data_IF_087549847860
#
_entry.id   IF_087549847860
#
_cell.length_a   1.000
_cell.length_b   1.000
_cell.length_c   1.000
_cell.angle_alpha   90.00
_cell.angle_beta   90.00
_cell.angle_gamma   90.00
#
_symmetry.space_group_name_H-M   'P 1'
#
loop_
_entity.id
_entity.type
_entity.pdbx_description
1 polymer ?
#
# COMPACT_ATOMS: atom_id res chain seq x y z
N UNK A 1 0.13 -7.75 28.96
CA UNK A 1 -1.09 -7.97 29.61
C UNK A 1 -1.76 -6.54 28.83
N UNK A 2 -1.95 -5.90 28.82
CA UNK A 2 -2.75 -4.74 28.30
C UNK A 2 -3.14 -4.90 26.79
N UNK A 3 -2.15 -5.34 25.73
CA UNK A 3 -2.15 -5.48 24.53
C UNK A 3 -2.91 -6.98 24.32
N UNK A 4 -3.11 -7.93 25.27
CA UNK A 4 -4.04 -9.23 25.53
C UNK A 4 -5.41 -8.58 25.67
N UNK A 5 -5.39 -8.08 26.72
CA UNK A 5 -6.85 -7.45 27.31
C UNK A 5 -7.67 -6.70 25.67
N UNK A 6 -6.71 -5.96 25.46
CA UNK A 6 -7.36 -5.29 24.16
C UNK A 6 -7.54 -6.13 22.77
N UNK A 7 -7.02 -7.64 22.53
CA UNK A 7 -7.55 -8.26 21.97
C UNK A 7 -8.57 -8.98 22.26
N UNK A 8 -8.53 -9.34 23.42
CA UNK A 8 -9.78 -9.86 24.07
C UNK A 8 -11.32 -9.02 24.03
N UNK A 9 -11.24 -7.57 23.94
CA UNK A 9 -12.03 -6.86 24.15
C UNK A 9 -12.57 -6.71 22.90
N UNK A 10 -11.68 -6.77 21.51
CA UNK A 10 -12.01 -6.77 20.37
C UNK A 10 -12.58 -7.88 20.43
N UNK A 11 -12.06 -9.73 20.34
CA UNK A 11 -13.23 -10.35 19.89
C UNK A 11 -14.50 -10.63 20.43
N UNK A 12 -14.66 -10.08 22.19
CA UNK A 12 -16.37 -10.10 22.71
C UNK A 12 -16.91 -8.86 22.04
N UNK A 13 -16.57 -7.96 22.11
CA UNK A 13 -17.20 -6.77 21.70
C UNK A 13 -16.52 -6.16 20.98
N UNK A 14 -16.77 -6.12 19.72
CA UNK A 14 -16.08 -5.33 18.40
C UNK A 14 -16.66 -4.27 18.44
N UNK A 15 -18.07 -4.30 18.25
CA UNK A 15 -18.90 -2.59 18.01
C UNK A 15 -18.04 -1.63 19.25
N UNK A 16 -18.43 -2.04 20.28
CA UNK A 16 -18.40 -1.15 21.51
C UNK A 16 -16.58 -0.81 21.47
N UNK A 17 -15.43 -1.19 21.20
CA UNK A 17 -14.47 -1.55 20.94
C UNK A 17 -14.42 -0.52 19.66
N UNK A 18 -14.87 -0.59 18.34
CA UNK A 18 -15.34 0.54 17.53
C UNK A 18 -15.33 1.82 17.79
N UNK A 19 -16.90 1.47 18.65
CA UNK A 19 -17.25 2.77 19.02
C UNK A 19 -16.21 3.43 19.98
N UNK A 20 -15.51 3.11 20.81
CA UNK A 20 -14.93 3.46 21.65
C UNK A 20 -13.57 4.30 21.22
N UNK A 21 -13.08 3.20 20.19
CA UNK A 21 -11.75 4.17 19.70
C UNK A 21 -12.10 4.60 18.26
N UNK A 22 -12.90 4.76 18.32
CA UNK A 22 -13.06 6.20 16.58
C UNK A 22 -14.20 7.37 17.03
N UNK A 23 -15.30 6.64 18.06
CA UNK A 23 -16.43 7.71 17.78
C UNK A 23 -15.90 8.50 19.37
N UNK A 24 -15.47 8.05 20.15
CA UNK A 24 -14.52 9.31 21.12
C UNK A 24 -13.73 10.58 20.53
N UNK A 25 -12.84 9.60 19.59
CA UNK A 25 -11.79 10.74 19.26
C UNK A 25 -12.47 11.67 18.16
N UNK A 26 -13.28 11.09 17.47
CA UNK A 26 -14.37 12.02 16.56
C UNK A 26 -14.66 12.79 17.16
N UNK A 27 -15.98 12.65 18.25
CA UNK A 27 -16.28 13.59 19.21
C UNK A 27 -15.42 14.73 20.21
N UNK A 28 -14.01 14.23 20.43
CA UNK A 28 -12.89 14.97 20.49
C UNK A 28 -12.65 15.96 19.86
N UNK A 29 -12.08 15.08 18.64
CA UNK A 29 -11.91 16.34 17.45
C UNK A 29 -12.69 17.04 16.41
N UNK A 30 -14.26 16.84 16.83
CA UNK A 30 -15.25 17.90 16.97
C UNK A 30 -15.40 19.03 17.67
N UNK A 31 -15.39 19.01 19.15
CA UNK A 31 -15.16 19.57 19.95
C UNK A 31 -14.00 20.41 19.95
N UNK A 32 -12.71 19.94 19.14
CA UNK A 32 -11.96 21.01 19.47
C UNK A 32 -11.35 21.39 18.02
N UNK A 33 -11.84 21.45 16.89
CA UNK A 33 -11.27 21.66 15.65
C UNK A 33 -12.57 21.77 14.80
N UNK A 34 -13.82 20.87 14.48
CA UNK A 34 -14.49 21.01 14.18
C UNK A 34 -15.82 22.19 13.98
N UNK A 35 -15.91 22.95 15.17
CA UNK A 35 -16.51 24.20 14.84
C UNK A 35 -15.55 25.79 14.17
N UNK A 36 -14.37 25.23 14.70
CA UNK A 36 -13.08 26.24 14.37
C UNK A 36 -12.60 26.25 12.94
N UNK A 37 -12.80 25.53 12.01
CA UNK A 37 -12.60 24.98 10.60
C UNK A 37 -13.72 26.04 9.56
N UNK A 38 -13.04 27.19 9.75
CA UNK A 38 -13.66 28.17 8.23
C UNK A 38 -13.27 27.38 7.05
N UNK A 39 -13.96 27.36 5.91
CA UNK A 39 -13.22 26.88 4.36
C UNK A 39 -11.93 27.83 3.79
N UNK A 40 -10.75 27.59 4.20
CA UNK A 40 -9.98 28.52 3.41
C UNK A 40 -9.82 28.19 2.29
N UNK A 41 -9.84 29.62 1.85
CA UNK A 41 -9.81 29.88 0.09
C UNK A 41 -9.14 29.13 -0.47
N UNK A 42 -9.30 28.60 -1.78
CA UNK A 42 -8.12 28.00 -2.98
C UNK A 42 -7.33 29.21 -2.59
N UNK A 43 -5.85 28.91 -1.66
CA UNK A 43 -4.68 29.56 -2.07
C UNK A 43 -4.26 28.43 -3.16
N UNK A 44 -3.44 30.04 -3.86
CA UNK A 44 -2.37 28.71 -5.06
C UNK A 44 -1.06 28.02 -4.59
N UNK A 45 -1.01 27.58 -4.64
CA UNK A 45 0.27 26.64 -3.76
C UNK A 45 1.32 27.67 -4.66
N UNK A 46 2.18 28.32 -5.70
CA UNK A 46 3.21 29.00 -6.02
C UNK A 46 3.69 29.60 -4.61
N UNK A 47 2.67 29.74 -3.62
CA UNK A 47 3.33 30.96 -2.44
C UNK A 47 3.48 30.00 -1.24
N UNK A 48 2.56 28.85 -1.02
CA UNK A 48 2.21 28.40 0.32
C UNK A 48 3.19 27.11 0.43
N UNK A 49 3.43 26.97 2.12
CA UNK A 49 4.26 25.63 2.44
C UNK A 49 3.36 24.69 2.24
N UNK A 50 3.76 23.19 1.88
CA UNK A 50 3.00 21.96 1.90
C UNK A 50 3.60 21.45 2.39
N UNK A 51 2.89 21.11 3.52
CA UNK A 51 3.31 19.23 4.14
C UNK A 51 2.48 18.41 4.22
N UNK A 52 3.31 17.27 4.40
CA UNK A 52 3.30 16.10 3.75
C UNK A 52 2.87 15.23 5.87
N UNK A 53 1.84 15.03 6.08
CA UNK A 53 1.84 14.28 7.50
C UNK A 53 1.71 12.85 7.35
N UNK A 54 2.48 12.18 7.61
CA UNK A 54 2.30 10.64 7.62
C UNK A 54 3.19 10.16 8.13
N UNK A 55 3.74 8.24 8.12
CA UNK A 55 4.19 7.18 8.74
C UNK A 55 5.62 7.75 8.36
N UNK A 56 6.25 8.72 8.18
CA UNK A 56 7.40 8.82 7.50
C UNK A 56 8.76 8.22 8.40
N UNK A 57 8.88 7.95 9.35
CA UNK A 57 9.25 7.02 10.24
C UNK A 57 8.94 5.98 10.44
N UNK A 58 8.08 5.57 10.26
CA UNK A 58 7.66 3.50 10.60
C UNK A 58 8.05 3.12 9.39
N UNK A 59 8.72 1.53 9.38
CA UNK A 59 8.77 0.86 8.45
C UNK A 59 7.00 -0.23 7.85
N UNK A 60 6.68 0.78 7.17
CA UNK A 60 5.12 -0.33 6.74
C UNK A 60 4.56 0.94 5.61
N UNK A 61 4.04 0.19 4.32
CA UNK A 61 3.68 0.38 3.25
C UNK A 61 2.87 2.12 3.22
N UNK A 62 2.20 2.35 4.05
CA UNK A 62 1.99 3.79 4.21
C UNK A 62 2.78 4.76 4.23
N UNK A 63 3.61 4.37 4.74
CA UNK A 63 4.79 5.35 5.40
C UNK A 63 5.97 5.48 3.69
N UNK A 64 6.37 4.28 3.26
CA UNK A 64 6.77 4.49 1.81
C UNK A 64 6.37 5.18 0.78
N UNK A 65 4.68 5.00 0.73
CA UNK A 65 3.97 5.76 -0.13
C UNK A 65 4.12 7.23 0.29
N UNK A 66 3.94 7.99 1.79
CA UNK A 66 4.22 9.06 1.93
C UNK A 66 5.63 9.80 1.70
N UNK A 67 6.72 9.19 1.79
CA UNK A 67 8.22 9.46 1.81
C UNK A 67 8.55 9.19 -0.01
N UNK A 68 7.79 8.67 -0.66
CA UNK A 68 7.53 8.85 -2.35
C UNK A 68 6.84 9.95 -2.67
N UNK A 69 5.49 10.16 -1.80
CA UNK A 69 4.82 11.24 -2.57
C UNK A 69 5.87 12.66 -1.88
N UNK A 70 6.47 12.98 -1.09
CA UNK A 70 7.34 14.05 -0.56
C UNK A 70 8.43 13.96 -1.48
N UNK A 71 9.18 13.07 -1.66
CA UNK A 71 10.38 12.75 -3.00
C UNK A 71 9.99 13.50 -4.30
N UNK A 72 8.79 12.94 -4.78
CA UNK A 72 8.12 12.79 -6.24
C UNK A 72 7.63 15.19 -6.00
N UNK A 73 7.07 15.41 -5.24
CA UNK A 73 6.57 16.59 -4.96
C UNK A 73 7.91 17.71 -4.83
N UNK A 74 8.85 16.97 -3.97
CA UNK A 74 10.23 18.01 -4.04
C UNK A 74 11.11 17.78 -5.52
N UNK A 75 10.61 16.92 -6.32
CA UNK A 75 11.61 16.47 -7.18
C UNK A 75 10.93 17.95 -8.52
N UNK A 76 10.02 18.57 -8.45
CA UNK A 76 9.21 19.68 -9.05
C UNK A 76 9.68 20.80 -8.38
N UNK A 77 10.63 21.36 -7.23
CA UNK A 77 11.20 22.23 -7.19
C UNK A 77 10.39 22.70 -6.01
N UNK A 78 8.82 22.47 -5.75
CA UNK A 78 8.08 22.26 -4.75
C UNK A 78 8.44 22.15 -3.08
N UNK A 79 8.48 23.53 -2.39
CA UNK A 79 8.75 23.58 -0.96
C UNK A 79 8.07 22.98 -0.37
N UNK A 80 8.26 21.22 0.06
CA UNK A 80 7.27 19.84 0.65
C UNK A 80 8.69 19.83 1.84
N UNK A 81 7.40 19.50 3.09
CA UNK A 81 7.82 18.97 4.38
C UNK A 81 7.29 17.70 4.78
N UNK A 82 7.95 16.66 5.32
CA UNK A 82 7.39 15.74 6.18
C UNK A 82 6.96 16.57 7.48
N UNK A 83 6.05 15.72 7.76
CA UNK A 83 5.60 15.61 9.32
C UNK A 83 5.67 13.99 10.04
N UNK A 84 6.28 13.55 10.67
CA UNK A 84 6.38 12.23 11.11
C UNK A 84 5.32 12.30 12.00
N UNK A 85 4.44 11.48 12.05
CA UNK A 85 3.18 11.21 12.92
C UNK A 85 2.96 9.56 13.67
N UNK A 86 4.22 8.94 13.31
CA UNK A 86 4.46 7.20 13.60
C UNK A 86 4.45 7.15 15.00
N UNK A 87 4.94 8.01 16.18
CA UNK A 87 4.90 7.90 17.37
C UNK A 87 4.10 8.36 18.22
N UNK A 88 3.08 9.73 17.53
CA UNK A 88 1.96 9.92 17.66
C UNK A 88 0.86 9.21 17.70
N UNK A 89 0.79 8.32 16.94
CA UNK A 89 0.08 7.05 16.05
C UNK A 89 0.34 5.66 16.63
N UNK A 90 1.31 5.50 17.36
CA UNK A 90 1.80 4.52 17.75
C UNK A 90 2.33 3.33 17.34
N UNK A 91 3.08 3.84 16.29
CA UNK A 91 3.90 3.28 15.47
C UNK A 91 5.29 3.22 15.99
N UNK A 92 6.31 2.42 16.14
CA UNK A 92 7.53 2.77 16.16
C UNK A 92 7.95 3.93 15.22
N UNK A 93 9.20 4.52 15.32
CA UNK A 93 10.13 5.11 14.77
C UNK A 93 10.91 4.47 14.55
N UNK A 94 11.41 3.91 13.43
CA UNK A 94 13.01 3.25 12.78
C UNK A 94 13.82 4.03 11.55
N UNK A 95 13.28 5.26 11.32
CA UNK A 95 14.19 5.59 10.34
C UNK A 95 14.25 7.00 10.12
N UNK A 96 15.59 7.70 10.28
CA UNK A 96 16.26 8.80 10.65
C UNK A 96 15.54 9.76 9.34
N UNK A 97 15.45 10.81 9.45
CA UNK A 97 14.97 11.47 8.26
C UNK A 97 14.76 12.89 8.75
N UNK A 98 16.20 13.42 9.62
CA UNK A 98 16.09 14.44 10.26
C UNK A 98 14.88 15.57 10.26
N UNK A 99 14.49 17.18 10.28
CA UNK A 99 13.44 17.64 10.36
C UNK A 99 11.90 16.79 9.95
N UNK A 100 11.42 16.63 10.74
CA UNK A 100 10.28 16.01 10.47
C UNK A 100 8.90 16.52 11.79
N UNK A 101 9.52 17.68 12.17
CA UNK A 101 8.51 18.40 13.24
C UNK A 101 7.32 19.08 12.64
N UNK A 102 5.71 18.82 13.60
CA UNK A 102 5.03 19.41 13.31
C UNK A 102 4.54 21.28 12.80
N UNK A 103 4.07 21.47 12.03
CA UNK A 103 4.14 22.76 11.15
C UNK A 103 3.46 23.41 11.85
N UNK A 104 3.79 24.84 12.04
CA UNK A 104 2.81 26.10 13.18
C UNK A 104 1.26 26.13 12.38
N UNK A 105 0.51 26.32 13.11
CA UNK A 105 -0.97 26.98 12.27
C UNK A 105 -1.00 28.11 11.22
N UNK A 106 -1.31 28.41 10.42
CA UNK A 106 -1.18 29.19 9.72
C UNK A 106 -1.43 29.01 7.62
N UNK A 107 -1.75 29.99 7.18
CA UNK A 107 -1.38 29.65 5.93
C UNK A 107 -1.13 28.42 5.37
N UNK A 108 -1.77 27.12 4.40
CA UNK A 108 -0.84 25.95 3.62
C UNK A 108 -1.47 24.90 2.75
N UNK A 109 -0.62 23.89 2.55
CA UNK A 109 -1.20 22.99 2.02
C UNK A 109 -0.84 21.76 3.32
N UNK A 110 -1.69 20.99 4.09
CA UNK A 110 -1.76 19.64 4.72
C UNK A 110 -1.88 18.25 3.71
N UNK A 111 -1.42 17.71 3.57
CA UNK A 111 -1.46 16.02 2.91
C UNK A 111 -1.11 15.13 4.05
N UNK A 112 -2.57 14.72 4.47
CA UNK A 112 -2.65 13.64 5.47
C UNK A 112 -2.29 12.48 4.73
N UNK A 113 -1.40 11.68 4.53
CA UNK A 113 -1.17 10.52 4.11
C UNK A 113 -1.12 9.43 4.96
N UNK A 114 -2.56 9.53 5.84
CA UNK A 114 -2.79 8.65 6.53
C UNK A 114 -4.74 8.23 6.10
N UNK A 115 -5.38 7.05 6.67
CA UNK A 115 -6.57 6.87 6.54
C UNK A 115 -7.68 7.49 7.47
N UNK A 116 -9.52 7.40 7.45
CA UNK A 116 -9.65 8.11 8.79
C UNK A 116 -9.32 8.00 9.68
N UNK A 117 -9.15 6.88 10.56
CA UNK A 117 -9.27 6.91 12.08
C UNK A 117 -7.79 7.26 12.42
N UNK A 118 -6.80 7.23 11.99
CA UNK A 118 -5.62 7.95 12.19
C UNK A 118 -5.97 9.47 11.93
N UNK A 119 -6.51 10.06 11.18
CA UNK A 119 -6.44 11.24 10.88
C UNK A 119 -7.30 11.84 11.50
N UNK A 120 -8.77 11.01 12.29
CA UNK A 120 -9.35 11.82 13.33
C UNK A 120 -9.11 11.53 14.71
N UNK A 121 -8.13 10.76 15.30
CA UNK A 121 -7.45 10.81 16.59
C UNK A 121 -6.37 11.59 16.22
N UNK A 122 -5.31 12.06 15.27
CA UNK A 122 -4.46 13.34 15.33
C UNK A 122 -4.81 14.55 15.62
N UNK A 123 -6.04 14.72 14.94
CA UNK A 123 -7.19 15.87 15.02
C UNK A 123 -7.57 16.05 16.34
N UNK A 124 -8.05 14.90 17.31
CA UNK A 124 -8.47 14.63 18.17
C UNK A 124 -6.99 15.22 19.68
N UNK A 125 -6.13 14.81 19.00
CA UNK A 125 -4.45 15.22 20.27
C UNK A 125 -4.18 16.75 19.46
N UNK A 126 -3.43 16.54 18.44
CA UNK A 126 -3.34 17.84 18.15
C UNK A 126 -3.81 18.41 16.91
N UNK A 127 -4.46 19.24 16.88
CA UNK A 127 -5.23 19.89 16.12
C UNK A 127 -4.32 21.34 15.33
N UNK A 128 -3.69 21.96 15.81
CA UNK A 128 -2.67 23.17 15.87
C UNK A 128 -1.97 22.91 14.48
N UNK A 129 -1.49 21.80 14.27
CA UNK A 129 -0.80 21.90 12.47
C UNK A 129 -1.67 21.92 11.46
N UNK A 130 -3.08 21.79 11.87
CA UNK A 130 -4.13 21.63 10.88
C UNK A 130 -4.56 23.04 10.73
N UNK A 131 -4.76 23.99 11.93
CA UNK A 131 -5.52 25.38 11.65
C UNK A 131 -4.50 26.14 10.74
N UNK A 132 -5.76 26.81 9.90
CA UNK A 132 -5.52 27.36 8.71
C UNK A 132 -5.09 27.03 7.44
N UNK A 133 -5.21 25.65 7.27
CA UNK A 133 -4.07 25.56 5.88
C UNK A 133 -5.94 24.27 5.30
N UNK A 134 -5.84 24.25 3.69
CA UNK A 134 -6.27 23.66 3.03
C UNK A 134 -5.77 22.07 3.35
N UNK A 135 -7.11 21.14 3.72
CA UNK A 135 -6.60 19.68 4.11
C UNK A 135 -7.10 18.83 3.15
N UNK A 136 -5.76 17.97 2.30
CA UNK A 136 -6.02 17.06 1.72
C UNK A 136 -5.98 15.58 2.45
N UNK A 137 -7.03 14.62 2.49
CA UNK A 137 -6.74 13.39 2.76
C UNK A 137 -6.03 12.51 2.07
N UNK A 138 -5.06 11.70 1.88
CA UNK A 138 -4.53 10.53 0.83
C UNK A 138 -4.85 9.36 1.45
N UNK A 139 -6.15 8.61 1.11
CA UNK A 139 -6.83 7.48 1.62
C UNK A 139 -6.56 6.59 0.88
N UNK A 140 -5.80 5.40 1.68
CA UNK A 140 -5.82 3.61 1.00
C UNK A 140 -6.87 3.24 1.42
N UNK A 141 -7.68 2.18 0.49
CA UNK A 141 -8.52 1.20 1.15
C UNK A 141 -8.52 -0.14 -0.14
N UNK A 142 -8.62 -1.10 0.81
CA UNK A 142 -8.51 -2.67 -0.01
C UNK A 142 -10.04 -3.04 -0.61
N UNK A 143 -11.15 -2.63 0.07
CA UNK A 143 -12.83 -2.90 -0.13
C UNK A 143 -13.38 -2.03 -1.25
N UNK A 144 -14.33 -2.44 -2.12
CA UNK A 144 -15.26 -2.17 -2.82
C UNK A 144 -16.37 -0.71 -1.88
N UNK A 145 -16.24 -0.75 -0.67
CA UNK A 145 -16.73 -0.10 0.65
C UNK A 145 -15.83 0.31 1.81
N UNK A 146 -16.37 1.39 1.82
CA UNK A 146 -15.08 1.85 3.23
C UNK A 146 -15.92 2.01 4.55
N UNK A 147 -15.06 1.89 5.62
CA UNK A 147 -16.20 1.12 6.45
C UNK A 147 -16.79 2.59 7.20
N UNK A 148 -18.10 2.46 7.89
CA UNK A 148 -19.24 3.62 8.32
C UNK A 148 -18.01 4.72 9.18
N UNK A 149 -17.35 4.21 10.12
CA UNK A 149 -16.74 4.66 11.14
C UNK A 149 -15.38 6.01 10.08
N UNK A 150 -15.52 5.82 8.49
CA UNK A 150 -14.52 6.81 8.33
C UNK A 150 -15.87 8.38 7.95
N UNK A 151 -16.81 8.02 8.15
CA UNK A 151 -17.67 9.17 7.98
C UNK A 151 -17.42 10.49 8.56
N UNK A 152 -16.93 10.33 9.52
CA UNK A 152 -16.78 11.50 10.70
C UNK A 152 -15.27 12.37 9.81
N UNK A 153 -14.61 11.45 9.12
CA UNK A 153 -13.20 12.50 8.54
C UNK A 153 -13.60 13.36 7.45
N UNK A 154 -14.33 13.09 6.89
CA UNK A 154 -14.94 13.88 5.91
C UNK A 154 -15.50 14.81 5.90
N UNK A 155 -15.55 15.57 7.00
CA UNK A 155 -15.49 17.01 7.36
C UNK A 155 -14.40 18.07 8.13
N UNK A 156 -12.77 16.61 8.01
CA UNK A 156 -12.06 17.53 8.24
C UNK A 156 -10.98 17.64 6.99
N UNK A 157 -11.16 17.21 5.81
CA UNK A 157 -10.79 17.38 4.89
C UNK A 157 -11.67 18.23 3.88
N UNK A 158 -11.09 19.02 2.79
CA UNK A 158 -11.45 19.86 1.94
C UNK A 158 -11.45 19.21 0.00
N UNK A 159 -10.35 18.30 0.46
CA UNK A 159 -10.26 16.98 -0.74
C UNK A 159 -9.92 15.85 -0.68
N UNK A 160 -9.99 15.27 -1.64
CA UNK A 160 -9.32 13.45 -1.00
C UNK A 160 -8.81 12.95 -2.27
N UNK A 161 -7.38 12.18 -1.85
CA UNK A 161 -6.79 11.72 -3.21
C UNK A 161 -6.78 10.70 -2.45
N UNK A 162 -6.66 9.75 -3.45
CA UNK A 162 -6.64 8.05 -3.47
C UNK A 162 -5.20 7.32 -4.08
N UNK A 163 -4.73 6.27 -4.47
CA UNK A 163 -3.77 5.48 -4.86
C UNK A 163 -4.55 4.91 -6.18
N UNK A 164 -6.38 4.84 -6.30
CA UNK A 164 -6.30 3.88 -7.46
C UNK A 164 -7.98 4.30 -7.70
N UNK A 165 -8.34 3.60 -8.86
CA UNK A 165 -9.95 4.34 -9.03
C UNK A 165 -10.76 3.17 -8.39
N UNK A 166 -10.43 1.92 -7.84
CA UNK A 166 -10.37 1.14 -7.46
C UNK A 166 -11.32 1.52 -5.46
N UNK A 167 -10.19 1.98 -5.17
CA UNK A 167 -10.46 3.22 -4.11
C UNK A 167 -11.05 4.44 -3.96
N UNK A 168 -11.18 4.92 -5.36
CA UNK A 168 -11.67 6.25 -5.54
C UNK A 168 -13.68 6.16 -5.74
N UNK A 169 -14.11 5.05 -6.75
CA UNK A 169 -15.27 4.52 -6.27
C UNK A 169 -16.01 4.14 -4.83
N UNK A 170 -14.90 3.46 -4.13
CA UNK A 170 -15.40 2.85 -2.62
C UNK A 170 -15.26 3.88 -1.76
N UNK A 171 -14.30 4.87 -2.01
CA UNK A 171 -14.85 6.62 -1.47
C UNK A 171 -15.93 7.24 -1.30
N UNK A 172 -15.81 7.86 -3.04
CA UNK A 172 -17.23 8.22 -3.90
C UNK A 172 -18.56 8.06 -3.13
N UNK A 173 -18.48 6.14 -2.96
CA UNK A 173 -20.09 6.01 -2.36
C UNK A 173 -20.09 6.48 -1.07
N UNK A 174 -19.34 7.00 -0.41
CA UNK A 174 -19.44 7.20 1.25
C UNK A 174 -19.27 8.55 1.38
N UNK A 175 -18.76 9.04 0.34
CA UNK A 175 -18.38 11.20 0.82
C UNK A 175 -19.60 12.03 0.04
N UNK A 176 -19.49 12.80 0.73
CA UNK A 176 -20.58 13.77 0.29
C UNK A 176 -20.66 14.64 -1.27
N UNK A 177 -20.90 14.55 -2.02
CA UNK A 177 -20.99 14.81 -3.38
C UNK A 177 -20.36 16.30 -3.67
N UNK A 178 -19.84 17.08 -2.50
CA UNK A 178 -19.19 18.36 -2.68
C UNK A 178 -17.79 18.00 -2.78
N UNK A 179 -17.37 17.20 -1.76
CA UNK A 179 -16.01 16.79 -1.93
C UNK A 179 -15.25 15.99 -3.24
N UNK A 180 -14.07 16.71 -3.79
CA UNK A 180 -13.58 15.82 -4.80
C UNK A 180 -12.81 15.14 -4.45
N UNK A 181 -13.07 13.46 -5.01
CA UNK A 181 -12.34 11.95 -4.38
C UNK A 181 -11.08 12.63 -6.00
N UNK A 182 -9.98 12.93 -5.95
CA UNK A 182 -9.08 12.35 -7.39
C UNK A 182 -8.04 11.26 -7.06
N UNK A 183 -7.78 10.35 -8.08
CA UNK A 183 -7.16 9.41 -8.51
C UNK A 183 -5.67 9.96 -8.55
N UNK A 184 -4.58 9.83 -7.49
CA UNK A 184 -3.30 10.31 -7.53
C UNK A 184 -2.58 9.02 -6.79
N UNK A 185 -2.14 8.27 -8.04
CA UNK A 185 -1.40 7.00 -7.94
C UNK A 185 0.15 7.66 -7.08
N UNK A 186 0.75 6.06 -6.43
CA UNK A 186 2.01 6.54 -5.65
C UNK A 186 3.41 6.84 -7.29
N UNK A 187 4.03 6.94 -6.82
CA UNK A 187 5.11 7.51 -7.87
C UNK A 187 6.00 6.62 -7.79
N UNK A 188 6.40 5.41 -8.68
CA UNK A 188 6.95 4.39 -8.59
C UNK A 188 8.82 4.41 -9.41
N UNK A 189 9.38 4.77 -8.45
CA UNK A 189 11.14 5.28 -9.40
C UNK A 189 11.58 3.75 -9.57
N UNK A 190 12.02 3.83 -10.74
CA UNK A 190 12.70 3.16 -11.45
C UNK A 190 14.29 2.48 -10.92
N UNK A 191 13.99 1.92 -10.18
CA UNK A 191 15.72 1.22 -9.55
C UNK A 191 16.16 0.79 -10.76
N UNK A 192 17.53 1.20 -10.38
CA UNK A 192 18.70 0.94 -11.54
C UNK A 192 19.65 0.02 -10.32
N UNK A 193 19.16 -0.86 -9.45
CA UNK A 193 19.68 -1.82 -8.51
C UNK A 193 20.12 -2.63 -9.39
N UNK A 194 21.69 -2.98 -9.20
CA UNK A 194 22.13 -4.59 -10.20
C UNK A 194 21.35 -5.86 -9.17
N UNK A 195 21.38 -6.89 -9.91
CA UNK A 195 20.64 -8.21 -9.06
C UNK A 195 22.45 -8.86 -8.48
N UNK A 196 22.02 -9.27 -7.07
CA UNK A 196 23.58 -9.87 -6.15
C UNK A 196 22.40 -10.92 -5.83
N UNK A 197 22.32 -12.12 -6.45
CA UNK A 197 21.60 -13.44 -6.08
C UNK A 197 22.70 -13.83 -4.43
N UNK A 198 24.13 -13.76 -4.85
CA UNK A 198 24.88 -14.34 -3.90
C UNK A 198 24.83 -14.02 -2.52
N UNK A 199 24.15 -12.47 -2.21
CA UNK A 199 23.89 -11.57 -1.23
C UNK A 199 22.81 -12.31 -0.66
N UNK A 200 22.11 -13.16 -1.02
CA UNK A 200 20.32 -13.29 -0.20
C UNK A 200 20.50 -15.06 -0.39
N UNK A 201 21.84 -15.51 -0.78
CA UNK A 201 22.11 -17.44 -0.73
C UNK A 201 20.97 -17.90 -2.17
N UNK A 202 20.46 -16.80 -3.21
CA UNK A 202 19.81 -16.99 -4.17
C UNK A 202 20.63 -18.16 -5.30
N UNK A 203 19.75 -19.57 -5.54
CA UNK A 203 21.28 -20.30 -6.81
C UNK A 203 21.07 -19.50 -7.89
N UNK A 204 22.18 -19.58 -8.52
CA UNK A 204 22.10 -18.63 -10.04
C UNK A 204 21.10 -19.31 -10.87
N UNK A 205 21.18 -20.79 -11.20
CA UNK A 205 20.48 -21.67 -11.97
C UNK A 205 18.75 -22.03 -11.81
N UNK A 206 18.17 -21.24 -10.23
CA UNK A 206 17.10 -21.42 -10.36
C UNK A 206 16.56 -20.13 -10.78
N UNK A 207 15.13 -20.22 -11.43
CA UNK A 207 13.89 -18.77 -11.45
C UNK A 207 13.91 -18.91 -10.37
N UNK A 208 13.67 -17.28 -10.15
CA UNK A 208 13.47 -17.11 -8.47
C UNK A 208 11.83 -16.43 -8.69
N UNK A 209 11.30 -16.89 -8.02
CA UNK A 209 9.92 -16.28 -7.48
C UNK A 209 9.89 -15.96 -6.64
N UNK A 210 9.65 -14.12 -6.45
CA UNK A 210 9.45 -13.81 -5.07
C UNK A 210 7.93 -13.38 -4.70
N UNK A 211 7.75 -13.45 -3.26
CA UNK A 211 6.33 -13.28 -2.75
C UNK A 211 6.64 -12.17 -1.37
N UNK A 212 6.48 -11.14 -1.44
CA UNK A 212 6.73 -10.26 -0.25
C UNK A 212 5.24 -9.72 0.12
N UNK A 213 5.15 -9.37 1.72
CA UNK A 213 4.23 -8.78 2.32
C UNK A 213 4.45 -8.85 3.32
N UNK A 214 4.06 -8.08 4.41
CA UNK A 214 3.62 -7.90 5.82
C UNK A 214 2.94 -8.44 6.83
N UNK A 215 3.58 -9.49 7.78
CA UNK A 215 2.73 -10.04 8.27
C UNK A 215 2.00 -9.71 9.38
N UNK A 216 2.32 -8.29 9.99
CA UNK A 216 1.03 -7.25 10.67
C UNK A 216 0.39 -6.89 9.78
N UNK A 217 0.22 -7.16 8.16
CA UNK A 217 -0.97 -6.99 7.62
C UNK A 217 -2.00 -8.30 7.77
N UNK A 218 -3.37 -7.90 7.24
CA UNK A 218 -3.93 -9.40 7.50
C UNK A 218 -3.77 -10.59 6.21
N UNK A 219 -3.13 -11.40 6.74
CA UNK A 219 -2.15 -12.29 6.30
C UNK A 219 -3.34 -13.30 5.10
N UNK A 220 -4.82 -13.13 5.77
CA UNK A 220 -5.79 -13.60 4.68
C UNK A 220 -5.82 -12.87 3.31
N UNK A 221 -5.69 -11.24 3.76
CA UNK A 221 -5.84 -10.69 2.21
C UNK A 221 -4.30 -11.08 1.67
N UNK A 222 -3.44 -10.84 2.18
CA UNK A 222 -2.05 -11.08 1.57
C UNK A 222 -2.21 -12.63 0.62
N UNK A 223 -2.52 -13.76 1.14
CA UNK A 223 -2.94 -14.81 0.92
C UNK A 223 -1.35 -15.73 0.16
N UNK A 224 -0.51 -15.30 1.05
CA UNK A 224 0.49 -16.65 0.80
C UNK A 224 0.54 -17.97 0.50
N UNK A 225 -0.35 -18.38 0.89
CA UNK A 225 -0.71 -19.58 1.11
C UNK A 225 -1.28 -20.40 -0.48
N UNK A 226 -2.04 -19.23 -0.89
CA UNK A 226 -2.50 -19.76 -2.26
C UNK A 226 -1.05 -19.28 -3.21
N UNK A 227 -0.31 -18.92 -2.95
CA UNK A 227 1.22 -18.95 -3.56
C UNK A 227 1.85 -19.53 -3.73
N UNK A 228 1.77 -19.98 -1.96
CA UNK A 228 3.06 -21.36 -2.32
C UNK A 228 2.08 -22.87 -3.02
N UNK A 229 0.91 -22.78 -2.95
CA UNK A 229 0.24 -23.84 -3.81
C UNK A 229 0.39 -23.45 -4.98
N UNK A 230 0.25 -22.31 -5.39
CA UNK A 230 0.60 -22.25 -6.70
C UNK A 230 1.89 -22.88 -6.83
N UNK A 231 3.18 -22.11 -6.71
CA UNK A 231 4.16 -22.60 -7.43
C UNK A 231 4.64 -23.94 -6.70
N UNK A 232 3.80 -24.57 -5.89
CA UNK A 232 4.03 -26.17 -5.93
C UNK A 232 3.34 -26.91 -7.42
N UNK A 233 2.06 -26.16 -7.83
CA UNK A 233 1.86 -26.46 -8.91
C UNK A 233 2.21 -26.53 -9.66
N UNK A 234 2.75 -25.00 -10.24
CA UNK A 234 3.52 -24.98 -11.03
C UNK A 234 4.82 -26.02 -11.15
N UNK A 235 5.98 -26.02 -10.43
CA UNK A 235 6.95 -26.85 -9.53
C UNK A 235 6.55 -28.10 -10.56
N UNK A 236 6.00 -28.53 -10.51
CA UNK A 236 4.76 -30.40 -10.32
C UNK A 236 5.09 -30.47 -12.23
N UNK A 237 5.30 -29.39 -12.49
CA UNK A 237 4.79 -29.06 -14.54
C UNK A 237 5.57 -28.91 -15.22
N UNK A 238 7.03 -28.10 -14.22
CA UNK A 238 8.06 -27.62 -15.12
C UNK A 238 9.26 -28.51 -14.63
N UNK A 239 10.24 -28.49 -16.05
CA UNK A 239 11.27 -29.04 -15.90
C UNK A 239 12.44 -28.28 -15.28
N UNK A 240 12.57 -27.04 -15.63
CA UNK A 240 13.29 -25.99 -14.66
C UNK A 240 13.78 -25.81 -13.37
N UNK A 241 15.00 -25.61 -12.54
CA UNK A 241 14.37 -25.58 -10.99
C UNK A 241 14.08 -24.39 -10.98
N UNK A 242 13.23 -24.10 -9.86
CA UNK A 242 12.98 -22.56 -9.38
C UNK A 242 12.69 -22.67 -7.73
N UNK A 243 12.88 -21.50 -7.60
CA UNK A 243 13.07 -21.24 -5.58
C UNK A 243 11.75 -20.10 -5.64
N UNK A 244 10.98 -20.78 -4.89
CA UNK A 244 10.09 -19.42 -3.84
C UNK A 244 10.73 -18.26 -3.07
N UNK A 245 10.88 -17.52 -2.61
CA UNK A 245 11.15 -17.11 -1.82
C UNK A 245 9.81 -16.18 -1.42
N UNK A 246 9.90 -16.07 0.17
CA UNK A 246 8.98 -15.58 1.08
C UNK A 246 9.40 -14.34 1.36
N UNK A 247 9.46 -13.62 1.11
CA UNK A 247 9.89 -11.74 2.07
C UNK A 247 8.65 -11.40 3.23
N UNK A 248 9.39 -11.13 4.12
CA UNK A 248 8.55 -10.89 4.93
C UNK A 248 8.88 -10.03 5.68
N UNK A 249 8.06 -9.12 6.61
CA UNK A 249 8.52 -8.16 7.98
C UNK A 249 7.83 -8.68 9.44
N UNK A 250 7.93 -8.18 9.97
CA UNK A 250 6.74 -8.47 11.47
C UNK A 250 6.64 -9.69 12.20
N UNK A 251 7.80 -10.53 11.81
CA UNK A 251 7.41 -12.50 12.31
C UNK A 251 6.91 -11.77 13.71
N UNK A 252 7.76 -11.28 14.59
CA UNK A 252 7.89 -11.25 16.41
C UNK A 252 6.90 -10.60 16.47
N UNK A 253 5.91 -9.53 15.43
CA UNK A 253 4.91 -8.71 16.26
C UNK A 253 3.72 -9.66 15.56
N UNK A 254 3.90 -10.43 14.65
CA UNK A 254 2.91 -11.61 14.33
C UNK A 254 2.97 -13.08 14.57
N UNK A 255 3.49 -13.48 15.88
CA UNK A 255 3.93 -15.03 15.68
C UNK A 255 3.03 -16.10 15.17
N UNK A 256 1.71 -15.97 15.01
CA UNK A 256 0.50 -16.49 14.90
C UNK A 256 0.40 -16.84 13.36
N UNK A 257 0.96 -15.68 12.51
CA UNK A 257 0.69 -15.56 11.42
C UNK A 257 1.99 -16.28 10.77
N UNK A 258 3.04 -16.14 11.44
CA UNK A 258 5.07 -16.35 10.89
C UNK A 258 4.74 -18.00 11.14
N UNK A 259 4.24 -18.80 12.33
CA UNK A 259 3.64 -20.14 12.38
C UNK A 259 3.15 -20.87 11.60
N UNK A 260 1.71 -19.81 11.09
CA UNK A 260 0.95 -20.89 10.02
C UNK A 260 1.98 -20.63 8.84
N UNK A 261 2.63 -19.63 8.32
CA UNK A 261 3.23 -19.75 7.10
C UNK A 261 4.58 -20.79 7.20
N UNK A 262 5.15 -21.09 8.52
CA UNK A 262 6.17 -21.82 8.65
C UNK A 262 5.70 -23.38 8.56
N UNK A 263 4.30 -23.66 9.35
CA UNK A 263 3.58 -24.77 8.78
C UNK A 263 2.80 -25.45 7.71
N UNK A 264 2.79 -24.21 6.77
CA UNK A 264 2.33 -24.65 5.49
C UNK A 264 3.69 -25.02 5.03
N UNK A 265 5.03 -23.92 4.86
CA UNK A 265 5.99 -24.50 3.96
C UNK A 265 6.84 -25.73 4.25
N UNK A 266 6.47 -26.13 5.68
CA UNK A 266 7.09 -27.70 6.15
C UNK A 266 8.53 -27.75 5.37
N UNK A 267 9.40 -28.71 5.02
CA UNK A 267 10.55 -28.68 4.78
C UNK A 267 10.99 -28.70 3.90
N UNK A 268 10.09 -27.91 2.96
CA UNK A 268 10.22 -27.76 1.27
C UNK A 268 11.69 -27.22 1.02
N UNK A 269 12.39 -27.45 0.34
CA UNK A 269 13.61 -27.25 0.22
C UNK A 269 13.85 -26.57 -0.70
N UNK A 270 12.90 -26.05 -1.81
CA UNK A 270 12.56 -25.10 -3.16
C UNK A 270 11.72 -23.91 -2.64
N UNK A 271 11.21 -23.66 -1.32
CA UNK A 271 10.91 -22.54 -0.57
C UNK A 271 11.83 -21.72 0.76
N UNK A 272 12.41 -20.68 0.24
CA UNK A 272 13.17 -19.90 1.58
C UNK A 272 12.26 -18.89 2.15
N UNK A 273 12.53 -18.74 3.45
CA UNK A 273 11.60 -17.46 3.84
C UNK A 273 13.30 -16.72 4.57
N UNK A 274 12.95 -15.12 3.97
CA UNK A 274 13.23 -13.91 5.06
C UNK A 274 12.46 -13.19 5.46
N UNK A 275 12.67 -13.76 7.13
CA UNK A 275 11.48 -12.65 7.49
C UNK A 275 12.37 -11.29 8.63
N UNK A 276 13.08 -10.54 7.63
CA UNK A 276 13.79 -9.54 8.42
C UNK A 276 13.36 -8.24 7.85
N UNK A 277 13.62 -7.32 8.55
CA UNK A 277 13.80 -5.60 7.92
C UNK A 277 14.97 -5.63 7.08
N UNK A 278 14.73 -4.89 5.40
CA UNK A 278 15.77 -4.55 4.75
C UNK A 278 16.17 -3.47 4.53
N UNK A 279 17.25 -2.93 4.20
CA UNK A 279 17.50 -1.65 3.93
C UNK A 279 17.02 -1.18 2.57
N UNK A 280 16.77 -0.08 1.99
CA UNK A 280 15.81 0.13 0.69
C UNK A 280 16.60 -0.49 -0.11
N UNK A 281 17.97 -0.39 -0.68
CA UNK A 281 18.63 -1.03 -1.09
C UNK A 281 19.22 -2.11 -1.33
N UNK A 282 19.39 -3.13 -0.37
CA UNK A 282 18.62 -4.63 0.05
C UNK A 282 17.17 -4.96 -0.76
N UNK A 283 16.07 -4.57 -0.29
CA UNK A 283 14.88 -4.38 -1.18
C UNK A 283 15.07 -4.45 -2.47
N UNK A 284 15.54 -3.28 -2.80
CA UNK A 284 15.67 -3.46 -4.21
C UNK A 284 16.50 -4.29 -4.86
N UNK A 285 17.56 -4.60 -4.61
CA UNK A 285 18.68 -5.51 -4.95
C UNK A 285 18.23 -6.72 -4.94
N UNK A 286 16.93 -7.51 -4.13
CA UNK A 286 16.48 -8.75 -3.74
C UNK A 286 15.10 -8.48 -4.99
N UNK A 287 14.71 -7.38 -5.29
CA UNK A 287 13.81 -7.53 -6.22
C UNK A 287 14.20 -7.37 -7.57
N UNK A 288 15.39 -6.76 -7.85
CA UNK A 288 16.25 -6.86 -9.17
C UNK A 288 16.94 -8.67 -9.13
N UNK A 289 17.10 -9.12 -8.13
CA UNK A 289 17.85 -10.83 -8.05
C UNK A 289 16.80 -11.46 -8.21
N UNK A 290 15.02 -11.46 -8.37
CA UNK A 290 14.35 -12.04 -8.50
C UNK A 290 13.90 -12.11 -10.38
N UNK A 291 13.00 -13.08 -10.57
CA UNK A 291 12.62 -13.35 -12.44
C UNK A 291 10.93 -13.30 -12.41
N UNK A 292 10.18 -13.83 -11.54
CA UNK A 292 9.10 -13.68 -11.64
C UNK A 292 8.59 -12.62 -9.85
N UNK A 293 7.68 -11.86 -9.55
CA UNK A 293 6.79 -11.54 -8.92
C UNK A 293 5.54 -12.51 -8.48
N UNK A 294 5.30 -12.79 -7.48
CA UNK A 294 3.80 -13.64 -7.79
C UNK A 294 3.23 -12.74 -5.96
N UNK A 295 1.33 -12.79 -6.47
CA UNK A 295 1.00 -11.57 -5.86
C UNK A 295 -0.42 -12.68 -5.35
N UNK A 296 -0.87 -13.60 -5.25
CA UNK A 296 -2.40 -14.00 -5.27
C UNK A 296 -3.31 -13.08 -4.28
N UNK A 297 -3.14 -11.96 -4.05
CA UNK A 297 -3.37 -11.52 -3.10
C UNK A 297 -5.56 -10.89 -3.37
N UNK A 298 -5.92 -11.18 -2.23
CA UNK A 298 -7.42 -10.71 -2.35
C UNK A 298 -7.66 -9.58 -2.39
N UNK A 299 -7.23 -8.41 -2.54
CA UNK A 299 -7.23 -7.49 -2.93
C UNK A 299 -6.41 -6.21 -2.37
N UNK A 300 -6.15 -5.33 -2.96
CA UNK A 300 -4.68 -4.31 -2.86
C UNK A 300 -5.86 -3.03 -3.14
N UNK A 301 -5.30 -2.24 -2.31
CA UNK A 301 -5.75 -0.55 -2.39
C UNK A 301 -4.61 0.27 -3.98
N UNK A 302 -3.67 -0.63 -4.15
CA UNK A 302 -3.08 0.15 -5.14
C UNK A 302 -1.96 -1.22 -5.60
N UNK A 303 -0.94 -1.86 -4.75
CA UNK A 303 -0.47 -2.69 -5.11
C UNK A 303 0.93 -2.17 -5.34
N UNK A 304 1.58 -1.57 -4.64
CA UNK A 304 2.86 -0.87 -4.68
C UNK A 304 4.06 -2.32 -5.13
N UNK A 305 3.96 -3.05 -4.20
CA UNK A 305 5.15 -4.12 -4.60
C UNK A 305 5.12 -4.52 -6.30
N UNK A 306 4.02 -4.57 -6.36
CA UNK A 306 3.46 -5.19 -7.98
C UNK A 306 4.21 -4.22 -9.05
N UNK A 307 3.95 -2.88 -8.56
CA UNK A 307 4.08 -1.69 -9.73
C UNK A 307 5.63 -1.67 -9.50
N UNK A 308 6.54 -1.42 -8.55
CA UNK A 308 8.16 -1.61 -8.23
C UNK A 308 8.55 -2.75 -8.62
N UNK A 309 8.00 -3.94 -8.84
CA UNK A 309 8.31 -5.30 -10.00
C UNK A 309 8.36 -4.98 -11.30
N UNK A 310 7.01 -4.50 -11.77
CA UNK A 310 6.66 -4.03 -13.02
C UNK A 310 7.81 -2.92 -12.92
N UNK A 311 8.48 -2.10 -12.72
CA UNK A 311 9.53 -1.10 -13.00
C UNK A 311 10.66 -1.45 -13.17
N UNK A 312 11.22 -2.80 -12.47
CA UNK A 312 12.31 -3.51 -12.31
C UNK A 312 12.15 -4.38 -13.41
N UNK A 313 11.23 -4.22 -14.23
CA UNK A 313 11.15 -5.41 -15.66
C UNK A 313 10.76 -6.62 -15.20
N UNK A 314 10.49 -6.95 -14.02
CA UNK A 314 10.06 -8.31 -13.61
C UNK A 314 8.74 -9.02 -14.31
N UNK A 315 8.63 -10.40 -14.64
CA UNK A 315 7.25 -10.68 -15.14
C UNK A 315 6.08 -10.78 -13.66
N UNK A 316 5.32 -10.28 -13.71
CA UNK A 316 4.16 -10.53 -12.33
C UNK A 316 2.74 -11.68 -12.62
N UNK A 317 2.95 -12.24 -12.16
CA UNK A 317 1.31 -13.06 -11.77
C UNK A 317 0.88 -12.61 -10.74
N UNK A 318 -0.51 -12.12 -10.93
CA UNK A 318 -1.47 -11.40 -9.70
C UNK A 318 -2.83 -11.37 -10.03
N UNK A 319 -3.18 -12.19 -8.89
CA UNK A 319 -5.04 -11.68 -8.59
C UNK A 319 -5.45 -10.31 -10.02
N UNK A 320 -6.19 -10.47 -10.62
CA UNK A 320 -6.75 -9.92 -11.48
C UNK A 320 -8.10 -8.99 -10.85
N UNK A 321 -8.02 -8.40 -9.66
CA UNK A 321 -8.52 -7.60 -9.12
C UNK A 321 -7.85 -6.53 -8.04
N UNK A 322 -9.19 -5.34 -7.79
CA UNK A 322 -8.45 -4.35 -7.31
C UNK A 322 -7.72 -3.19 -7.63
N UNK A 323 -6.99 -2.69 -7.04
CA UNK A 323 -6.60 -1.34 -7.70
C UNK A 323 -5.31 -1.58 -8.79
N UNK A 324 -4.29 -2.86 -8.58
CA UNK A 324 -3.23 -3.00 -9.40
C UNK A 324 -3.49 -2.68 -10.76
N UNK A 325 -5.34 -2.90 -11.21
CA UNK A 325 -5.89 -2.88 -12.28
C UNK A 325 -5.69 -1.63 -13.25
N UNK A 326 -5.36 -0.64 -12.34
CA UNK A 326 -5.26 0.82 -12.68
C UNK A 326 -3.79 0.86 -13.92
N UNK A 327 -3.49 0.27 -13.75
CA UNK A 327 -1.62 0.19 -14.44
C UNK A 327 -1.09 -1.45 -14.90
N UNK A 328 -1.95 -2.55 -14.18
CA UNK A 328 -2.24 -3.99 -14.98
C UNK A 328 -2.88 -4.01 -15.75
N UNK A 329 -2.08 -5.25 -17.06
CA UNK A 329 -3.49 -5.37 -18.29
C UNK A 329 -2.77 -6.89 -18.79
N UNK A 330 -3.41 -7.09 -19.41
CA UNK A 330 -2.62 -9.06 -19.89
C UNK A 330 -1.77 -9.17 -21.10
N UNK A 331 -1.18 -7.94 -21.22
CA UNK A 331 -0.04 -7.76 -22.45
C UNK A 331 1.50 -7.61 -21.03
N UNK A 332 1.08 -7.06 -19.72
CA UNK A 332 1.77 -6.46 -19.21
C UNK A 332 2.30 -7.34 -17.91
N UNK A 333 1.50 -8.51 -17.31
CA UNK A 333 1.23 -8.90 -16.31
C UNK A 333 0.40 -10.37 -16.98
N UNK A 334 0.81 -11.42 -15.85
CA UNK A 334 -0.33 -12.30 -16.01
C UNK A 334 -1.61 -11.78 -15.09
N UNK A 335 -2.79 -11.55 -15.30
CA UNK A 335 -3.92 -11.64 -14.32
C UNK A 335 -4.77 -12.70 -14.10
N UNK A 336 -4.46 -13.08 -12.78
CA UNK A 336 -5.18 -14.80 -12.54
C UNK A 336 -6.43 -14.64 -12.18
N UNK A 337 -7.59 -15.24 -12.80
CA UNK A 337 -8.86 -15.49 -12.88
C UNK A 337 -9.25 -15.39 -11.33
N UNK A 338 -10.19 -15.42 -10.62
CA UNK A 338 -11.22 -15.22 -8.94
C UNK A 338 -12.21 -15.06 -9.01
N UNK A 339 -12.62 -15.67 -7.83
CA UNK A 339 -14.25 -15.48 -7.80
C UNK A 339 -14.50 -14.69 -6.42
N UNK A 340 -15.49 -13.67 -5.89
CA UNK A 340 -15.34 -13.15 -5.37
C UNK A 340 -16.30 -13.78 -3.97
N UNK A 341 -15.21 -14.12 -2.87
CA UNK A 341 -15.91 -14.43 -1.64
C UNK A 341 -16.42 -13.57 -0.59
N UNK A 342 -17.23 -13.89 0.52
CA UNK A 342 -16.89 -13.38 1.40
C UNK A 342 -15.84 -13.03 2.59
N UNK A 343 -15.38 -11.65 3.10
CA UNK A 343 -14.20 -11.34 3.96
C UNK A 343 -14.24 -12.35 4.85
N UNK A 344 -13.35 -13.41 5.17
CA UNK A 344 -12.86 -13.92 6.24
C UNK A 344 -11.52 -13.42 6.95
N UNK A 345 -11.31 -12.45 7.93
CA UNK A 345 -10.67 -11.85 8.57
C UNK A 345 -10.77 -11.67 9.73
N UNK A 346 -9.86 -12.96 10.32
CA UNK A 346 -10.09 -12.50 12.32
C UNK A 346 -9.38 -11.11 12.92
N UNK A 347 -9.01 -10.48 12.32
CA UNK A 347 -8.81 -9.17 12.82
C UNK A 347 -9.68 -7.95 12.72
N UNK A 348 -10.83 -8.41 11.81
CA UNK A 348 -12.12 -7.78 11.78
C UNK A 348 -12.13 -6.63 11.29
N UNK A 349 -11.08 -5.67 10.13
CA UNK A 349 -10.86 -4.83 9.85
C UNK A 349 -11.19 -4.09 8.40
N UNK A 350 -11.71 -5.74 7.67
CA UNK A 350 -12.78 -5.49 6.63
C UNK A 350 -13.84 -6.75 6.53
N UNK A 351 -14.46 -6.33 7.54
CA UNK A 351 -15.87 -6.95 8.16
C UNK A 351 -16.98 -6.37 7.00
N UNK A 352 -17.97 -7.80 7.12
CA UNK A 352 -18.83 -7.63 6.08
C UNK A 352 -18.24 -7.17 4.33
N UNK A 353 -17.05 -7.25 3.87
CA UNK A 353 -16.64 -6.74 2.68
C UNK A 353 -16.86 -8.40 2.03
N UNK A 354 -16.29 -8.39 0.87
CA UNK A 354 -16.44 -9.15 -0.19
C UNK A 354 -15.03 -8.89 -1.13
N UNK A 355 -14.09 -9.92 -0.98
CA UNK A 355 -12.64 -9.94 -1.95
C UNK A 355 -12.47 -10.97 -2.66
N UNK A 356 -11.14 -10.87 -3.25
CA UNK A 356 -10.77 -11.52 -4.62
C UNK A 356 -10.18 -13.25 -4.12
N UNK A 357 -11.12 -14.37 -4.19
CA UNK A 357 -10.40 -15.55 -3.65
C UNK A 357 -9.82 -16.24 -5.89
N UNK A 358 -8.13 -15.83 -6.13
CA UNK A 358 -7.49 -15.94 -7.31
C UNK A 358 -7.81 -17.69 -7.22
N UNK A 359 -8.06 -17.98 -8.68
CA UNK A 359 -7.54 -19.64 -9.14
C UNK A 359 -6.22 -20.22 -8.99
N UNK A 360 -5.92 -20.86 -8.04
CA UNK A 360 -4.72 -20.96 -7.84
C UNK A 360 -3.81 -22.22 -8.98
N UNK A 361 -4.58 -22.44 -9.51
CA UNK A 361 -4.43 -23.38 -11.03
C UNK A 361 -3.86 -22.79 -11.77
N UNK A 362 -4.91 -22.00 -12.43
CA UNK A 362 -4.67 -20.97 -13.29
C UNK A 362 -3.38 -20.22 -12.94
N UNK A 363 -3.20 -19.71 -11.45
CA UNK A 363 -1.94 -19.64 -11.61
C UNK A 363 -0.73 -20.06 -11.51
N UNK A 364 -1.11 -21.40 -10.94
CA UNK A 364 0.32 -22.33 -11.15
C UNK A 364 0.83 -22.90 -12.57
N UNK A 365 -0.56 -22.65 -13.36
CA UNK A 365 -0.39 -23.06 -15.14
C UNK A 365 0.81 -21.76 -15.67
N UNK A 366 0.07 -20.42 -15.00
CA UNK A 366 0.66 -19.36 -16.00
C UNK A 366 2.22 -19.32 -15.40
N UNK A 367 2.30 -19.69 -13.85
CA UNK A 367 3.46 -19.55 -13.25
C UNK A 367 4.81 -20.87 -14.06
N UNK A 368 4.40 -21.79 -14.38
CA UNK A 368 4.84 -22.69 -15.02
C UNK A 368 4.89 -22.63 -16.11
N UNK A 369 4.30 -21.67 -17.22
CA UNK A 369 4.74 -21.34 -18.57
C UNK A 369 5.93 -20.01 -18.44
N UNK A 370 5.92 -19.50 -17.39
CA UNK A 370 6.89 -18.17 -17.36
C UNK A 370 8.37 -18.86 -16.69
N UNK A 371 8.04 -19.89 -16.00
CA UNK A 371 9.61 -20.37 -15.82
C UNK A 371 10.20 -21.46 -16.51
N UNK A 372 9.69 -21.99 -17.01
CA UNK A 372 9.89 -22.44 -18.68
C UNK A 372 10.46 -22.00 -19.65
N UNK A 373 10.18 -20.90 -20.05
CA UNK A 373 10.07 -19.88 -21.09
C UNK A 373 10.59 -18.09 -20.83
N UNK A 374 12.15 -18.24 -20.73
CA UNK A 374 12.95 -16.90 -20.53
C UNK A 374 12.46 -16.09 -21.29
N UNK A 375 11.90 -15.97 -22.66
CA UNK A 375 12.07 -15.13 -23.73
C UNK A 375 10.85 -14.37 -23.37
N UNK A 376 9.64 -15.54 -22.75
CA UNK A 376 8.12 -14.58 -22.82
C UNK A 376 8.44 -14.32 -21.34
N UNK A 377 9.33 -14.67 -20.27
CA UNK A 377 9.13 -14.04 -18.80
C UNK A 377 9.47 -12.87 -19.61
N UNK A 378 11.02 -12.62 -19.45
CA UNK A 378 11.88 -11.21 -20.02
C UNK A 378 10.79 -10.34 -21.03
N UNK A 379 10.22 -10.46 -22.12
CA UNK A 379 9.39 -9.93 -23.08
C UNK A 379 8.39 -9.17 -22.33
N UNK A 380 7.50 -9.71 -21.28
CA UNK A 380 6.66 -9.40 -20.57
C UNK A 380 7.17 -8.34 -19.17
N UNK A 381 8.40 -8.83 -18.86
CA UNK A 381 8.74 -7.75 -17.90
C UNK A 381 9.25 -6.68 -18.44
N UNK A 382 9.77 -6.36 -19.75
CA UNK A 382 9.85 -5.17 -20.48
C UNK A 382 9.05 -4.21 -20.57
N UNK A 383 7.78 -5.05 -21.95
CA UNK A 383 6.16 -4.34 -21.35
C UNK A 383 5.74 -3.99 -20.22
N UNK A 384 6.00 -4.42 -19.13
CA UNK A 384 5.50 -3.81 -17.93
C UNK A 384 6.47 -2.57 -17.36
N UNK A 385 7.58 -3.12 -17.25
CA UNK A 385 8.50 -1.87 -17.15
C UNK A 385 8.10 -0.49 -18.31
N UNK A 386 8.33 -0.76 -19.41
CA UNK A 386 7.53 0.74 -19.77
C UNK A 386 6.16 1.18 -20.02
N UNK A 387 5.41 0.05 -19.81
CA UNK A 387 3.91 0.69 -18.48
C UNK A 387 3.95 1.39 -18.01
N UNK A 388 4.80 0.57 -16.78
CA UNK A 388 4.37 1.81 -15.73
C UNK A 388 5.77 2.65 -16.19
N UNK A 389 6.66 2.48 -16.53
CA UNK A 389 7.40 4.16 -16.61
C UNK A 389 6.58 5.20 -17.43
N UNK A 390 5.67 5.04 -18.20
CA UNK A 390 4.79 5.74 -18.83
C UNK A 390 3.73 6.50 -17.82
N UNK A 391 3.23 5.73 -16.77
CA UNK A 391 2.37 5.75 -15.92
C UNK A 391 2.34 6.47 -14.66
N UNK A 392 3.25 5.79 -14.13
CA UNK A 392 3.73 5.68 -12.92
C UNK A 392 4.97 6.45 -12.35
N UNK A 393 5.95 6.78 -13.40
CA UNK A 393 7.19 7.28 -12.91
C UNK A 393 7.32 8.24 -12.39
N UNK A 394 7.99 8.68 -11.17
CA UNK A 394 8.13 9.69 -10.21
C UNK A 394 7.67 11.09 -11.02
N UNK A 395 8.35 11.24 -12.19
CA UNK A 395 8.23 12.52 -12.90
C UNK A 395 7.00 13.22 -13.38
N UNK A 396 6.22 11.64 -13.73
CA UNK A 396 4.49 11.55 -14.61
C UNK A 396 3.69 12.32 -13.10
N UNK A 397 4.04 11.57 -12.66
CA UNK A 397 2.95 11.23 -10.37
C UNK A 397 3.24 12.72 -10.10
N UNK A 398 4.57 13.09 -10.20
CA UNK A 398 4.54 14.21 -9.52
C UNK A 398 3.92 15.83 -10.27
N UNK A 399 4.09 15.73 -11.42
CA UNK A 399 3.24 16.73 -12.31
C UNK A 399 1.85 16.37 -12.37
N UNK A 400 1.25 15.31 -12.03
CA UNK A 400 -0.03 14.92 -11.76
C UNK A 400 -0.61 15.86 -10.51
N UNK A 401 -0.01 15.61 -9.54
CA UNK A 401 0.10 15.66 -8.19
C UNK A 401 0.37 17.57 -7.94
N UNK A 402 1.08 17.97 -8.59
CA UNK A 402 0.99 19.41 -8.71
C UNK A 402 0.34 20.28 -9.87
N UNK A 403 -0.44 19.82 -10.33
CA UNK A 403 -1.88 20.26 -11.03
C UNK A 403 -2.89 20.23 -10.04
N UNK A 404 -2.75 18.78 -9.16
CA UNK A 404 -3.80 18.91 -8.45
C UNK A 404 -4.04 20.37 -7.57
N UNK A 405 -2.79 19.78 -6.73
CA UNK A 405 -2.28 21.66 -5.73
C UNK A 405 -3.11 22.39 -6.10
N UNK A 406 -2.60 22.62 -7.48
CA UNK A 406 -2.66 24.55 -8.32
C UNK A 406 -4.32 24.53 -8.88
N UNK A 407 -5.26 23.51 -8.50
CA UNK A 407 -6.49 23.64 -8.42
C UNK A 407 -7.37 22.64 -9.81
N UNK A 408 -6.15 22.29 -10.85
CA UNK A 408 -6.71 21.68 -11.87
C UNK A 408 -7.48 20.23 -11.75
N UNK A 409 -8.39 20.25 -12.41
CA UNK A 409 -9.17 18.96 -13.14
C UNK A 409 -8.73 18.19 -13.91
N UNK A 410 -7.76 17.02 -13.36
CA UNK A 410 -7.31 16.41 -14.66
C UNK A 410 -8.78 15.58 -15.60
N UNK A 411 -8.33 15.97 -16.94
CA UNK A 411 -9.26 15.33 -17.74
C UNK A 411 -9.22 13.62 -16.93
N UNK A 412 -10.60 13.13 -17.28
CA UNK A 412 -10.62 11.74 -16.52
C UNK A 412 -10.08 11.19 -18.43
N UNK A 413 -9.04 10.61 -18.09
CA UNK A 413 -8.67 9.88 -19.51
C UNK A 413 -9.72 8.38 -19.61
N UNK A 414 -10.20 7.95 -20.54
CA UNK A 414 -11.11 6.91 -20.48
C UNK A 414 -10.29 5.32 -20.74
#
# INVERSE_FOLDING_TARGET
>A
MLKQLRALAWRCAPDLCEAISVRLPALRAYRRYGWRRRAVGRATTAAVPIVVAGFHGAVLGLGEAARGLVSALASTGTAVRAWDVSERLGHARRLDLGDTTAPAAGPGVMIAHMNPPELIQLIATDPMPFEGKRVIGYWAWELARVPSLWKPAFRYVDEIWVPSRFTAEAIRRAAPRRLAVRVAPHPVPVSRTAPDRGRFGLDPDHVIVLSAFDLRSTLARKNPLAALEAFRSAVARTRRPATLVFKTVGGAEAPAALASLLTAIGDARDVMLIDQPLSVADRDCLLASCDILLSLHRSEGFGLLLAEAMAAGKAVVATGWSGNLDYMGDRTAVLVPYTLISVDDPQGVYRGGRWAQADVEAAGSALADLIDDDAHREAMGRRAQEAVGAQLATPVIATLMRRFLDGETAPLSR
#
